data_IF_565584997886
#
_entry.id   IF_565584997886
#
_cell.length_a   1.000
_cell.length_b   1.000
_cell.length_c   1.000
_cell.angle_alpha   90.00
_cell.angle_beta   90.00
_cell.angle_gamma   90.00
#
_symmetry.space_group_name_H-M   'P 1'
#
loop_
_entity.id
_entity.type
_entity.pdbx_description
1 polymer ?
#
# COMPACT_ATOMS: atom_id res chain seq x y z
N UNK A 1 41.74 -18.36 3.97
CA UNK A 1 41.10 -20.06 4.39
C UNK A 1 39.76 -19.27 4.76
N UNK A 2 38.36 -19.38 3.47
CA UNK A 2 37.10 -19.03 3.70
C UNK A 2 36.18 -19.85 4.72
N UNK A 3 35.80 -19.26 6.15
CA UNK A 3 34.92 -20.01 6.74
C UNK A 3 33.24 -19.70 6.04
N UNK A 4 32.98 -20.86 5.89
CA UNK A 4 31.68 -20.50 5.28
C UNK A 4 30.34 -20.42 6.35
N UNK A 5 29.63 -19.42 6.32
CA UNK A 5 28.66 -19.04 7.09
C UNK A 5 27.72 -19.93 6.56
N UNK A 6 27.50 -20.73 7.58
CA UNK A 6 26.24 -21.70 7.74
C UNK A 6 24.49 -20.62 7.87
N UNK A 7 24.26 -21.41 6.82
CA UNK A 7 23.04 -20.98 6.20
C UNK A 7 21.73 -21.51 7.30
N UNK A 8 21.42 -20.87 8.37
CA UNK A 8 20.07 -21.51 8.83
C UNK A 8 19.35 -21.21 8.75
N UNK A 9 17.96 -22.19 7.50
CA UNK A 9 17.08 -22.11 7.29
C UNK A 9 15.56 -22.02 8.25
N UNK A 10 15.06 -20.67 8.30
CA UNK A 10 13.99 -20.89 9.34
C UNK A 10 12.92 -21.56 9.02
N UNK A 11 12.87 -22.94 9.29
CA UNK A 11 11.45 -23.45 9.08
C UNK A 11 10.40 -23.07 9.56
N UNK A 12 9.32 -23.04 8.39
CA UNK A 12 8.03 -22.55 8.60
C UNK A 12 7.32 -23.97 9.08
N UNK A 13 7.09 -24.54 9.62
CA UNK A 13 6.29 -25.38 10.13
C UNK A 13 4.63 -25.10 9.30
N UNK A 14 4.65 -25.59 8.43
CA UNK A 14 3.33 -25.63 7.43
C UNK A 14 2.48 -26.73 8.75
N UNK A 15 1.56 -25.89 9.49
CA UNK A 15 0.43 -26.70 9.97
C UNK A 15 -0.70 -26.08 9.04
N UNK A 16 -0.88 -27.63 8.17
CA UNK A 16 -2.07 -27.82 7.48
C UNK A 16 -3.45 -27.88 8.18
N UNK A 17 -4.27 -26.97 8.47
CA UNK A 17 -5.34 -26.97 8.33
C UNK A 17 -5.86 -27.16 7.69
N UNK A 18 -6.88 -28.38 7.42
CA UNK A 18 -7.90 -28.86 6.58
C UNK A 18 -8.83 -28.11 7.05
N UNK A 19 -9.44 -27.50 5.98
CA UNK A 19 -11.06 -26.75 6.43
C UNK A 19 -12.01 -27.52 5.85
N UNK A 20 -13.29 -27.90 6.26
CA UNK A 20 -14.05 -28.89 5.77
C UNK A 20 -14.49 -28.28 4.77
N UNK A 21 -14.85 -29.14 3.73
CA UNK A 21 -15.52 -29.31 2.12
C UNK A 21 -17.08 -29.81 2.11
N UNK A 22 -17.72 -28.42 3.00
CA UNK A 22 -19.03 -28.64 2.76
C UNK A 22 -19.76 -26.98 2.75
N UNK A 23 -19.70 -26.53 1.38
CA UNK A 23 -20.87 -25.21 1.14
C UNK A 23 -21.25 -25.42 0.38
N UNK A 24 -22.71 -25.99 0.06
CA UNK A 24 -23.71 -25.73 -0.41
C UNK A 24 -23.80 -25.07 -1.82
N UNK A 25 -24.45 -25.31 -3.05
CA UNK A 25 -24.27 -24.79 -4.26
C UNK A 25 -24.95 -23.71 -4.28
N UNK A 26 -24.78 -22.79 -4.05
CA UNK A 26 -26.28 -21.78 -3.65
C UNK A 26 -26.58 -21.54 -5.67
N UNK A 27 -27.66 -22.07 -6.14
CA UNK A 27 -28.45 -21.82 -7.26
C UNK A 27 -28.78 -20.65 -7.43
N UNK A 28 -28.18 -19.86 -8.83
CA UNK A 28 -28.33 -18.53 -9.36
C UNK A 28 -29.82 -17.91 -9.09
N UNK A 29 -31.24 -18.96 -8.87
CA UNK A 29 -32.27 -18.65 -8.78
C UNK A 29 -33.08 -17.88 -7.44
N UNK A 30 -31.59 -18.06 -6.14
CA UNK A 30 -31.46 -17.73 -5.02
C UNK A 30 -31.23 -16.31 -4.93
N UNK A 31 -30.83 -15.77 -5.52
CA UNK A 31 -30.03 -14.59 -5.54
C UNK A 31 -30.83 -13.55 -6.56
N UNK A 32 -31.78 -14.14 -7.86
CA UNK A 32 -32.29 -12.94 -8.51
C UNK A 32 -33.61 -13.04 -7.93
N UNK A 33 -34.39 -14.13 -7.14
CA UNK A 33 -35.61 -13.57 -6.05
C UNK A 33 -34.97 -13.01 -4.98
N UNK A 34 -34.02 -12.64 -4.63
CA UNK A 34 -33.54 -11.92 -3.47
C UNK A 34 -33.78 -10.04 -3.95
N UNK A 35 -33.31 -10.45 -4.91
CA UNK A 35 -32.63 -9.00 -5.64
C UNK A 35 -34.07 -8.00 -6.20
N UNK A 36 -35.17 -8.98 -6.70
CA UNK A 36 -36.68 -8.02 -7.42
C UNK A 36 -37.44 -7.78 -5.98
N UNK A 37 -37.19 -8.35 -4.59
CA UNK A 37 -38.19 -7.94 -3.32
C UNK A 37 -37.45 -7.15 -3.02
N UNK A 38 -36.48 -6.30 -2.78
CA UNK A 38 -36.05 -5.36 -2.19
C UNK A 38 -36.02 -4.17 -3.10
N UNK A 39 -35.87 -4.25 -4.13
CA UNK A 39 -36.29 -3.16 -5.53
C UNK A 39 -37.93 -3.01 -5.13
N UNK A 40 -38.68 -3.36 -4.90
CA UNK A 40 -40.41 -3.64 -5.15
C UNK A 40 -40.83 -2.76 -3.64
N UNK A 41 -39.81 -2.72 -2.44
CA UNK A 41 -40.12 -2.49 -1.07
C UNK A 41 -39.82 -0.83 -1.01
N UNK A 42 -38.64 -0.48 -2.30
CA UNK A 42 -38.14 0.71 -2.01
C UNK A 42 -39.37 1.22 -3.12
N UNK A 43 -39.96 0.98 -4.28
CA UNK A 43 -40.93 1.28 -5.26
C UNK A 43 -42.28 2.03 -4.33
N UNK A 44 -42.70 1.01 -3.62
CA UNK A 44 -43.95 0.93 -2.96
C UNK A 44 -43.48 2.26 -1.81
N UNK A 45 -42.75 1.87 -0.91
CA UNK A 45 -42.34 3.01 -0.17
C UNK A 45 -42.31 4.43 -0.12
N UNK A 46 -42.44 4.86 -1.09
CA UNK A 46 -41.78 6.70 -1.97
C UNK A 46 -43.04 6.94 -1.63
N UNK A 47 -44.12 6.74 -2.27
CA UNK A 47 -45.81 7.30 -1.96
C UNK A 47 -46.64 7.36 -1.43
N UNK A 48 -46.06 7.07 -0.27
CA UNK A 48 -47.22 7.03 1.44
C UNK A 48 -46.79 8.14 2.27
N UNK A 49 -46.10 9.25 2.05
CA UNK A 49 -45.78 10.11 3.12
C UNK A 49 -45.45 11.15 2.20
N UNK A 50 -46.05 12.18 1.93
CA UNK A 50 -46.30 13.77 1.76
C UNK A 50 -47.41 14.13 0.99
N UNK A 51 -48.64 15.10 1.87
CA UNK A 51 -49.27 15.93 1.06
C UNK A 51 -48.49 17.05 1.05
N UNK A 52 -48.96 17.86 -0.10
CA UNK A 52 -48.62 18.97 -0.58
C UNK A 52 -48.92 19.78 -0.13
N UNK A 53 -48.88 21.41 0.73
CA UNK A 53 -49.19 22.50 0.87
C UNK A 53 -48.25 23.62 1.53
N UNK A 54 -48.58 24.73 0.77
CA UNK A 54 -47.55 25.68 1.17
C UNK A 54 -48.09 26.83 2.61
N UNK A 55 -46.92 26.92 3.14
CA UNK A 55 -47.31 27.80 4.60
C UNK A 55 -45.93 29.05 4.58
N UNK A 56 -46.05 29.48 4.10
CA UNK A 56 -45.07 30.83 4.39
C UNK A 56 -44.74 31.22 5.69
N UNK A 57 -44.10 32.01 6.51
CA UNK A 57 -43.98 32.87 7.73
C UNK A 57 -44.00 32.56 8.91
N UNK A 58 -43.00 31.91 9.55
CA UNK A 58 -42.63 32.53 11.09
C UNK A 58 -41.20 31.88 10.98
N UNK A 59 -40.64 33.01 11.93
CA UNK A 59 -40.12 33.48 12.56
C UNK A 59 -38.41 33.05 13.81
N UNK A 60 -37.91 33.75 13.35
CA UNK A 60 -36.38 33.03 14.35
C UNK A 60 -36.40 32.57 15.75
N UNK A 61 -35.79 31.81 15.78
CA UNK A 61 -35.22 32.11 17.15
C UNK A 61 -34.10 30.40 17.22
N UNK A 62 -32.57 31.26 17.35
CA UNK A 62 -31.69 30.38 17.98
C UNK A 62 -31.11 28.73 17.89
N UNK A 63 -30.26 28.73 17.47
CA UNK A 63 -29.39 27.50 17.22
C UNK A 63 -27.59 27.13 17.13
N UNK A 64 -27.46 27.35 17.71
CA UNK A 64 -25.92 26.81 18.03
C UNK A 64 -24.70 27.17 17.16
N UNK A 65 -23.89 28.11 17.30
CA UNK A 65 -22.89 28.46 16.56
C UNK A 65 -22.25 27.75 15.86
N UNK A 66 -21.06 28.22 14.37
CA UNK A 66 -19.96 27.47 14.06
C UNK A 66 -20.54 25.96 13.71
N UNK A 67 -20.95 25.88 12.65
CA UNK A 67 -20.53 24.95 11.14
C UNK A 67 -19.99 25.41 10.69
N UNK A 68 -18.01 26.00 10.84
CA UNK A 68 -16.66 26.15 10.32
C UNK A 68 -16.91 25.58 9.19
N UNK A 69 -17.07 26.09 8.21
CA UNK A 69 -16.64 25.59 6.98
C UNK A 69 -15.14 25.84 7.03
N UNK A 70 -14.10 24.73 7.45
CA UNK A 70 -13.16 24.69 7.19
C UNK A 70 -12.24 23.71 6.46
N UNK A 71 -12.68 23.65 5.27
CA UNK A 71 -12.25 22.67 4.39
C UNK A 71 -12.29 23.99 3.34
N UNK A 72 -11.14 24.54 3.35
CA UNK A 72 -10.62 25.72 2.04
C UNK A 72 -9.79 23.93 1.51
N UNK A 73 -10.17 23.90 0.28
CA UNK A 73 -9.85 22.74 -0.05
C UNK A 73 -8.74 23.09 -0.97
N UNK A 74 -8.30 24.72 -1.08
CA UNK A 74 -6.93 25.05 -1.65
C UNK A 74 -6.30 24.15 -0.67
N UNK A 75 -5.94 24.02 0.53
CA UNK A 75 -5.20 23.77 2.22
C UNK A 75 -4.54 22.67 2.00
N UNK A 76 -5.03 21.33 1.50
CA UNK A 76 -4.61 20.25 1.56
C UNK A 76 -4.00 19.49 0.22
N UNK A 77 -3.21 20.17 -0.05
CA UNK A 77 -2.28 19.49 -1.01
C UNK A 77 -1.09 18.93 -0.14
N UNK A 78 -0.82 17.37 -0.17
CA UNK A 78 0.12 16.94 0.38
C UNK A 78 1.48 17.17 -0.58
N UNK A 79 2.43 17.88 0.11
CA UNK A 79 3.64 18.45 -0.84
C UNK A 79 4.17 17.05 -1.50
N UNK A 80 4.87 16.99 -2.49
CA UNK A 80 5.49 16.29 -3.25
C UNK A 80 6.55 15.89 -2.89
N UNK A 81 7.20 16.03 -2.03
CA UNK A 81 8.75 16.04 -1.47
C UNK A 81 9.04 16.70 -0.08
N UNK A 82 9.74 16.19 0.78
CA UNK A 82 10.14 16.95 1.80
C UNK A 82 11.81 16.87 1.98
N UNK A 83 12.25 17.92 2.38
CA UNK A 83 13.63 18.01 2.15
C UNK A 83 14.70 17.60 3.53
N UNK A 84 15.40 16.06 3.52
CA UNK A 84 16.20 15.63 4.49
C UNK A 84 17.38 16.43 5.04
N UNK A 85 17.61 16.52 6.06
CA UNK A 85 18.98 16.97 6.52
C UNK A 85 19.99 17.38 5.31
N UNK A 86 20.43 16.54 4.63
CA UNK A 86 21.08 16.04 3.25
C UNK A 86 21.10 17.21 2.83
N UNK A 87 20.16 17.71 2.26
CA UNK A 87 19.63 18.63 0.98
C UNK A 87 18.68 17.94 -0.27
N UNK A 88 18.50 16.21 0.25
CA UNK A 88 18.20 15.10 -1.01
C UNK A 88 16.70 15.95 -0.40
N UNK A 89 15.54 15.66 -1.68
CA UNK A 89 14.37 15.90 -1.77
C UNK A 89 13.59 14.26 -1.85
N UNK A 90 13.24 14.08 -0.89
CA UNK A 90 12.45 12.62 -0.48
C UNK A 90 10.90 12.74 -1.01
N UNK A 91 10.32 11.57 -1.86
CA UNK A 91 9.19 11.78 -1.75
C UNK A 91 8.39 11.66 -1.36
N UNK A 92 7.50 12.55 -0.85
CA UNK A 92 6.14 12.38 0.43
C UNK A 92 5.40 11.00 0.08
N UNK A 93 5.20 10.24 -0.67
CA UNK A 93 4.58 9.25 -0.58
C UNK A 93 5.37 8.04 -1.39
N UNK A 94 5.49 6.90 -0.76
CA UNK A 94 6.42 5.41 -1.10
C UNK A 94 5.41 4.62 -1.05
N UNK A 95 5.45 3.35 -1.94
CA UNK A 95 5.34 2.30 -1.79
C UNK A 95 5.74 1.31 -0.71
N UNK A 96 5.61 1.09 -0.24
CA UNK A 96 6.33 -0.01 1.05
C UNK A 96 5.76 -1.45 0.43
N UNK A 97 6.90 -1.90 0.68
CA UNK A 97 7.36 -3.88 -0.08
C UNK A 97 6.71 -5.08 0.95
N UNK A 98 6.79 -4.79 2.00
CA UNK A 98 6.56 -5.53 2.98
C UNK A 98 5.13 -6.60 2.65
N UNK A 99 5.07 -7.67 3.40
CA UNK A 99 4.68 -8.90 3.44
C UNK A 99 3.93 -9.21 2.10
N UNK A 100 4.36 -8.60 0.97
CA UNK A 100 3.80 -8.74 -0.36
C UNK A 100 4.04 -10.36 -0.77
N UNK A 101 2.54 -11.07 -1.23
CA UNK A 101 2.81 -12.74 -1.65
C UNK A 101 3.86 -13.19 -2.79
N UNK A 102 4.78 -13.96 -2.57
CA UNK A 102 5.58 -14.59 -3.43
C UNK A 102 5.44 -13.63 -4.77
N UNK A 103 5.90 -13.41 -5.81
CA UNK A 103 5.60 -13.18 -7.03
C UNK A 103 3.76 -11.84 -7.48
N UNK A 104 3.59 -11.64 -6.45
CA UNK A 104 3.03 -9.77 -6.06
C UNK A 104 3.60 -9.03 -6.39
N UNK A 105 4.74 -8.94 -5.77
CA UNK A 105 5.32 -7.54 -5.63
C UNK A 105 5.88 -6.59 -6.56
N UNK A 106 6.11 -7.59 -7.91
CA UNK A 106 6.23 -6.99 -9.65
C UNK A 106 5.32 -6.20 -9.62
N UNK A 107 4.39 -6.88 -10.02
CA UNK A 107 3.20 -6.07 -10.12
C UNK A 107 2.68 -5.00 -9.58
N UNK A 108 2.85 -5.29 -8.19
CA UNK A 108 2.22 -3.86 -7.46
C UNK A 108 3.55 -3.07 -7.47
N UNK A 109 4.60 -2.86 -7.82
CA UNK A 109 5.99 -1.95 -8.42
C UNK A 109 5.46 -1.47 -9.34
N UNK A 110 4.99 -1.93 -10.27
CA UNK A 110 4.82 -1.76 -11.90
C UNK A 110 3.49 -1.10 -11.70
N UNK A 111 2.86 -1.22 -10.89
CA UNK A 111 1.08 -0.79 -10.78
C UNK A 111 1.03 0.83 -10.06
N UNK A 112 2.24 1.29 -8.90
CA UNK A 112 2.41 2.05 -8.33
C UNK A 112 3.59 3.08 -9.08
N UNK A 113 4.23 2.40 -9.99
CA UNK A 113 5.01 3.59 -10.97
C UNK A 113 3.89 3.72 -12.25
N UNK A 114 3.16 2.73 -12.63
CA UNK A 114 2.66 3.73 -13.41
C UNK A 114 1.57 4.89 -12.62
N UNK A 115 0.81 4.69 -11.40
CA UNK A 115 -0.01 5.45 -10.96
C UNK A 115 1.11 6.98 -10.81
N UNK A 116 2.15 6.68 -10.97
CA UNK A 116 3.15 7.99 -10.90
C UNK A 116 3.88 7.60 -9.55
N UNK A 117 3.77 7.08 -8.81
CA UNK A 117 4.92 6.55 -7.64
C UNK A 117 6.34 7.05 -8.06
N UNK A 118 7.30 7.31 -7.27
CA UNK A 118 8.74 7.59 -7.32
C UNK A 118 9.00 7.00 -6.45
N UNK A 119 8.85 6.10 -5.62
CA UNK A 119 9.40 6.28 -4.20
C UNK A 119 9.29 4.53 -3.73
N UNK A 120 10.08 3.58 -3.98
CA UNK A 120 10.02 2.22 -3.21
C UNK A 120 10.56 2.55 -1.80
N UNK A 121 9.76 1.36 -1.18
CA UNK A 121 10.40 1.49 0.46
C UNK A 121 10.52 -0.25 0.68
N UNK A 122 11.79 -0.33 0.47
CA UNK A 122 12.25 -1.99 0.67
C UNK A 122 12.66 -2.22 2.14
N UNK A 123 13.24 -3.24 1.95
CA UNK A 123 14.23 -3.97 3.26
C UNK A 123 15.00 -5.35 3.13
N UNK A 124 16.43 -5.84 3.10
CA UNK A 124 16.38 -6.98 2.95
C UNK A 124 15.70 -8.39 3.56
N UNK A 125 15.27 -8.39 4.36
CA UNK A 125 14.52 -9.04 5.08
C UNK A 125 12.83 -9.29 4.34
N UNK A 126 12.84 -8.30 3.72
CA UNK A 126 11.20 -9.00 2.94
C UNK A 126 11.63 -9.67 2.04
N UNK A 127 12.30 -10.07 1.62
CA UNK A 127 13.06 -11.19 0.75
C UNK A 127 12.26 -11.19 -0.60
N UNK A 128 12.49 -10.02 -1.14
CA UNK A 128 11.40 -9.90 -2.57
C UNK A 128 12.12 -8.57 -3.27
N UNK A 129 13.85 -8.43 -2.97
CA UNK A 129 13.99 -7.47 -3.81
C UNK A 129 14.67 -7.58 -5.23
N UNK A 130 14.53 -8.35 -5.68
CA UNK A 130 15.08 -9.24 -6.87
C UNK A 130 13.76 -9.00 -7.30
N UNK A 131 12.45 -9.59 -6.94
CA UNK A 131 11.55 -9.07 -8.07
C UNK A 131 10.97 -7.90 -8.12
N UNK A 132 11.32 -7.00 -7.02
CA UNK A 132 11.36 -5.20 -7.16
C UNK A 132 12.28 -5.04 -8.11
N UNK A 133 13.83 -5.34 -8.19
CA UNK A 133 14.21 -4.81 -9.33
C UNK A 133 14.23 -5.19 -10.81
N UNK A 134 13.60 -6.50 -10.69
CA UNK A 134 12.94 -6.59 -12.05
C UNK A 134 11.82 -5.69 -12.27
N UNK A 135 11.33 -5.37 -11.88
CA UNK A 135 9.70 -4.96 -11.94
C UNK A 135 10.32 -3.39 -12.11
N UNK A 136 11.39 -2.69 -11.53
CA UNK A 136 11.94 -1.00 -12.02
C UNK A 136 11.92 -1.46 -13.35
N UNK A 137 13.43 -2.19 -13.41
CA UNK A 137 13.69 -1.93 -14.82
C UNK A 137 13.08 -2.82 -16.09
N UNK A 138 12.08 -3.19 -15.74
CA UNK A 138 10.79 -3.40 -16.27
C UNK A 138 10.11 -2.21 -17.04
N UNK A 139 10.00 -1.54 -16.08
CA UNK A 139 9.06 -0.01 -15.89
C UNK A 139 9.76 0.95 -17.04
N UNK A 140 11.20 0.58 -17.25
CA UNK A 140 11.72 2.03 -18.35
C UNK A 140 11.82 3.10 -17.62
N UNK A 141 11.40 3.48 -16.21
CA UNK A 141 11.65 4.56 -16.17
C UNK A 141 13.34 4.74 -15.33
N UNK A 142 14.06 6.44 -15.93
CA UNK A 142 15.57 5.85 -15.57
C UNK A 142 15.38 6.18 -14.07
N UNK A 143 16.62 5.33 -13.41
CA UNK A 143 17.05 5.59 -12.18
C UNK A 143 17.42 6.55 -11.16
N UNK A 144 17.73 7.54 -11.92
CA UNK A 144 17.53 8.69 -11.07
C UNK A 144 16.40 9.59 -10.76
N UNK A 145 15.22 9.35 -11.68
CA UNK A 145 14.06 9.72 -11.40
C UNK A 145 13.64 8.82 -10.37
N UNK A 146 13.58 7.97 -9.81
CA UNK A 146 13.61 6.78 -8.75
C UNK A 146 13.96 7.43 -7.17
N UNK A 147 13.36 7.29 -6.00
CA UNK A 147 13.54 7.02 -4.79
C UNK A 147 13.62 5.77 -4.20
N UNK A 148 14.64 4.90 -4.22
CA UNK A 148 15.18 3.78 -3.66
C UNK A 148 15.24 3.48 -2.28
N UNK A 149 14.75 3.14 -1.74
CA UNK A 149 15.15 2.74 0.02
C UNK A 149 15.04 1.46 0.69
N UNK A 150 16.37 1.02 0.87
CA UNK A 150 15.98 -0.41 1.23
C UNK A 150 16.84 -0.40 3.14
N UNK A 151 17.10 -1.09 3.65
CA UNK A 151 17.05 -1.21 5.03
C UNK A 151 18.01 -2.92 5.48
N UNK A 152 18.86 -2.55 6.47
CA UNK A 152 20.04 -3.50 6.84
C UNK A 152 19.38 -3.96 7.68
N UNK A 153 19.56 -5.39 7.67
CA UNK A 153 18.90 -6.09 8.82
C UNK A 153 20.01 -6.07 9.78
N UNK A 154 18.83 -6.69 10.93
CA UNK A 154 19.10 -6.95 12.26
C UNK A 154 20.73 -7.60 13.04
N UNK A 155 20.67 -8.48 11.97
CA UNK A 155 21.90 -9.84 12.05
C UNK A 155 23.21 -9.37 11.38
N UNK A 156 23.25 -8.23 10.73
CA UNK A 156 24.61 -7.88 9.99
C UNK A 156 24.98 -6.52 10.39
N UNK A 157 24.95 -5.68 11.83
CA UNK A 157 25.79 -4.75 12.16
C UNK A 157 26.77 -4.47 12.71
N UNK A 158 27.31 -5.58 12.44
CA UNK A 158 28.77 -5.63 12.31
C UNK A 158 29.65 -4.81 11.19
N UNK A 159 30.29 -3.85 11.44
CA UNK A 159 31.15 -3.54 10.12
C UNK A 159 31.57 -4.09 8.74
N UNK A 160 32.35 -5.05 9.51
CA UNK A 160 32.68 -6.41 8.20
C UNK A 160 31.22 -7.01 7.27
N UNK A 161 29.76 -7.27 7.93
CA UNK A 161 29.21 -7.82 7.59
C UNK A 161 28.13 -6.58 6.13
N UNK A 162 28.37 -5.08 6.99
CA UNK A 162 27.52 -3.53 6.05
C UNK A 162 27.94 -3.93 4.54
N UNK A 163 29.19 -3.72 4.09
CA UNK A 163 29.07 -3.69 2.76
C UNK A 163 28.71 -5.14 1.74
N UNK A 164 28.96 -6.53 2.00
CA UNK A 164 28.75 -7.50 1.81
C UNK A 164 27.13 -7.64 1.67
N UNK A 165 26.25 -6.82 2.62
CA UNK A 165 24.67 -7.14 2.89
C UNK A 165 24.30 -5.73 1.94
N UNK A 166 24.82 -5.09 1.76
CA UNK A 166 23.98 -4.08 0.94
C UNK A 166 24.74 -4.58 -0.71
N UNK A 167 25.67 -4.89 -1.16
CA UNK A 167 26.45 -5.43 -2.38
C UNK A 167 25.04 -6.20 -2.95
N UNK A 168 24.56 -7.39 -1.89
CA UNK A 168 23.29 -8.32 -2.03
C UNK A 168 22.27 -7.73 -2.42
N UNK A 169 21.96 -6.65 -1.88
CA UNK A 169 20.75 -5.67 -2.00
C UNK A 169 21.10 -4.76 -3.57
N UNK A 170 21.58 -4.50 -3.40
CA UNK A 170 21.99 -3.58 -4.87
C UNK A 170 22.12 -4.32 -5.83
N UNK A 171 22.73 -5.54 -5.88
CA UNK A 171 22.64 -6.84 -6.94
C UNK A 171 21.16 -7.21 -7.13
N UNK A 172 20.74 -7.42 -6.07
CA UNK A 172 18.87 -8.00 -6.27
C UNK A 172 18.33 -6.83 -6.56
N UNK A 173 18.09 -5.71 -6.57
CA UNK A 173 17.05 -4.54 -7.09
C UNK A 173 18.11 -4.23 -8.43
N UNK A 174 19.06 -4.59 -8.99
CA UNK A 174 20.07 -4.49 -10.34
C UNK A 174 20.07 -3.00 -10.37
N UNK A 175 20.96 -2.43 -9.43
CA UNK A 175 20.99 -0.84 -9.66
C UNK A 175 22.28 -0.96 -8.64
N UNK A 176 23.60 0.69 -8.95
CA UNK A 176 24.40 0.78 -8.17
C UNK A 176 24.75 1.90 -6.86
N UNK A 177 23.43 1.97 -6.66
CA UNK A 177 23.60 2.91 -5.51
C UNK A 177 21.94 3.25 -4.65
N UNK A 178 21.74 3.18 -3.34
CA UNK A 178 20.26 3.49 -2.80
C UNK A 178 20.22 4.82 -2.54
N UNK A 179 19.12 5.42 -2.56
CA UNK A 179 18.69 6.99 -2.44
C UNK A 179 18.83 7.22 -0.54
N UNK A 180 18.43 5.90 -0.14
CA UNK A 180 18.68 5.80 1.51
C UNK A 180 18.93 4.52 2.13
N UNK A 181 19.57 4.41 2.95
CA UNK A 181 20.04 3.20 3.75
C UNK A 181 19.68 3.33 5.27
N UNK A 182 18.65 2.11 5.44
CA UNK A 182 18.45 2.48 6.59
C UNK A 182 18.45 1.07 7.73
N UNK A 183 19.34 1.59 9.15
CA UNK A 183 19.40 0.39 10.21
C UNK A 183 18.06 0.25 10.16
N UNK A 184 17.60 -1.22 10.16
CA UNK A 184 15.90 -1.81 10.43
C UNK A 184 15.63 -1.43 11.92
N UNK A 185 16.38 -1.92 12.74
CA UNK A 185 16.03 -1.96 14.26
C UNK A 185 17.23 -1.39 14.93
#
# INVERSE_FOLDING_TARGET
>A
MAEKVDYIPFSQEHHSVSLPQNRAKSSFLTRVVRISAVAAIMLLGIRAVLPSSNFSRLGRAAGCGGHRKLVNDAKLKLPAHYSLPSGDQIPSVALGTWKAAPGQVGDAVKTALKAGYRHIDGAWIYRNEEEVGRAIKESGIDRKDLWLTSKLWNSFHRPEEIEPVLDETLRNLQTSYLDLYLIHW
#
